data_IF_718596072763
#
_entry.id   IF_718596072763
#
_cell.length_a   1.000
_cell.length_b   1.000
_cell.length_c   1.000
_cell.angle_alpha   90.00
_cell.angle_beta   90.00
_cell.angle_gamma   90.00
#
_symmetry.space_group_name_H-M   'P 1'
#
loop_
_entity.id
_entity.type
_entity.pdbx_description
1 polymer ?
#
# COMPACT_ATOMS: atom_id res chain seq x y z
N UNK A 1 18.02 35.29 -8.96
CA UNK A 1 17.90 34.78 -7.03
C UNK A 1 17.45 34.82 -6.63
N UNK A 2 16.33 34.59 -6.73
CA UNK A 2 15.05 34.83 -5.10
C UNK A 2 16.20 33.70 -4.11
N UNK A 3 16.41 34.95 -2.93
CA UNK A 3 16.74 33.95 -1.49
C UNK A 3 15.68 33.16 -1.16
N UNK A 4 14.94 31.73 -1.03
CA UNK A 4 14.28 31.35 -0.89
C UNK A 4 14.48 31.62 1.34
N UNK A 5 14.65 32.70 1.90
CA UNK A 5 14.23 33.10 2.94
C UNK A 5 12.96 32.38 3.58
N UNK A 6 12.56 31.33 3.85
CA UNK A 6 11.81 30.90 4.95
C UNK A 6 12.60 29.40 5.28
N UNK A 7 13.14 29.40 6.58
CA UNK A 7 13.75 27.94 6.77
C UNK A 7 12.88 26.87 7.30
N UNK A 8 11.39 26.37 7.27
CA UNK A 8 10.94 25.81 7.23
C UNK A 8 11.16 24.64 6.93
N UNK A 9 11.38 23.26 7.58
CA UNK A 9 11.69 22.05 6.99
C UNK A 9 9.85 21.62 6.33
N UNK A 10 10.16 21.35 5.30
CA UNK A 10 8.79 20.91 4.30
C UNK A 10 8.29 19.83 4.95
N UNK A 11 7.06 19.05 5.78
CA UNK A 11 6.71 18.45 6.29
C UNK A 11 5.49 17.53 5.38
N UNK A 12 5.96 16.35 5.55
CA UNK A 12 4.95 15.52 4.44
C UNK A 12 4.23 14.67 5.33
N UNK A 13 2.64 14.30 5.25
CA UNK A 13 2.29 13.29 6.14
C UNK A 13 1.70 12.06 5.09
N UNK A 14 1.89 11.26 5.82
CA UNK A 14 1.76 9.95 5.13
C UNK A 14 0.50 9.10 5.82
N UNK A 15 -0.67 8.92 5.00
CA UNK A 15 -1.37 7.69 5.95
C UNK A 15 -2.02 6.44 5.05
N UNK A 16 -1.85 5.28 5.56
CA UNK A 16 -2.30 4.24 5.15
C UNK A 16 -2.66 2.75 6.70
N UNK A 17 -3.29 2.08 5.84
CA UNK A 17 -3.10 1.03 6.94
C UNK A 17 -1.82 0.53 6.92
N UNK A 18 -0.70 0.60 8.01
CA UNK A 18 0.99 0.33 7.98
C UNK A 18 0.86 -0.58 9.09
N UNK A 19 0.06 -2.02 8.95
CA UNK A 19 0.07 -3.50 9.16
C UNK A 19 1.61 -3.84 8.89
N UNK A 20 2.70 -4.46 9.95
CA UNK A 20 3.65 -5.16 9.68
C UNK A 20 3.66 -6.15 8.71
N UNK A 21 4.57 -6.55 7.35
CA UNK A 21 4.10 -7.78 6.63
C UNK A 21 3.55 -7.12 5.39
N UNK A 22 2.94 -5.81 5.18
CA UNK A 22 2.00 -5.21 4.01
C UNK A 22 2.10 -4.80 3.17
N UNK A 23 1.94 -5.20 2.01
CA UNK A 23 2.29 -4.55 0.90
C UNK A 23 2.23 -2.97 1.09
N UNK A 24 1.10 -2.44 1.40
CA UNK A 24 1.03 -0.70 2.02
C UNK A 24 2.10 -0.19 2.93
N UNK A 25 2.59 -0.73 3.82
CA UNK A 25 3.59 -0.55 4.50
C UNK A 25 4.75 -0.55 3.49
N UNK A 26 5.14 -0.98 3.31
CA UNK A 26 6.67 -1.11 2.68
C UNK A 26 6.47 -0.19 1.10
N UNK A 27 5.64 -0.17 0.52
CA UNK A 27 4.99 0.93 -0.56
C UNK A 27 5.31 2.29 0.21
N UNK A 28 4.92 2.51 1.40
CA UNK A 28 4.87 4.06 1.62
C UNK A 28 6.45 4.03 2.49
N UNK A 29 6.51 3.05 3.15
CA UNK A 29 7.88 2.92 3.48
C UNK A 29 8.93 3.48 2.40
N UNK A 30 9.07 3.07 1.13
CA UNK A 30 9.89 3.46 -0.13
C UNK A 30 9.91 4.75 -0.24
N UNK A 31 8.21 5.21 -0.85
CA UNK A 31 7.89 6.01 -1.16
C UNK A 31 8.62 7.61 -0.03
N UNK A 32 8.32 7.27 1.30
CA UNK A 32 9.05 8.34 2.27
C UNK A 32 10.00 8.14 2.59
N UNK A 33 10.70 6.78 2.65
CA UNK A 33 12.78 7.55 2.01
C UNK A 33 13.14 8.12 1.27
N UNK A 34 12.33 8.47 -0.20
CA UNK A 34 13.09 9.24 -1.36
C UNK A 34 12.96 9.96 -1.02
N UNK A 35 11.38 10.55 0.04
CA UNK A 35 11.25 11.78 0.39
C UNK A 35 12.26 12.36 1.60
N UNK A 36 12.61 11.72 2.79
CA UNK A 36 13.50 11.79 3.74
C UNK A 36 14.83 12.44 3.27
N UNK A 37 15.42 11.69 2.03
CA UNK A 37 16.87 11.36 1.65
C UNK A 37 16.89 12.88 0.61
N UNK A 38 15.63 13.67 0.30
CA UNK A 38 15.34 14.52 -0.29
C UNK A 38 15.12 15.97 0.43
N UNK A 39 15.39 15.44 1.92
CA UNK A 39 15.43 16.44 3.06
C UNK A 39 13.95 16.89 3.54
N UNK A 40 12.72 16.41 3.46
CA UNK A 40 11.70 16.06 3.66
C UNK A 40 11.55 15.55 5.15
N UNK A 41 10.95 16.42 5.85
CA UNK A 41 10.67 15.93 7.31
C UNK A 41 9.24 14.99 6.85
N UNK A 42 9.26 13.76 6.98
CA UNK A 42 7.68 12.50 7.23
C UNK A 42 7.15 12.49 8.22
N UNK A 43 6.35 12.13 8.62
CA UNK A 43 5.46 11.73 9.60
C UNK A 43 4.25 10.73 8.95
N UNK A 44 4.20 9.64 9.48
CA UNK A 44 3.43 8.15 8.96
C UNK A 44 2.85 8.00 10.03
N UNK A 45 0.85 7.51 9.44
CA UNK A 45 -0.23 7.47 10.27
C UNK A 45 -0.61 5.94 10.28
N UNK A 46 -0.57 5.36 11.25
CA UNK A 46 -1.89 3.94 10.92
C UNK A 46 -3.04 4.37 11.34
N UNK A 47 -3.80 4.20 9.83
CA UNK A 47 -5.21 4.66 9.79
C UNK A 47 -6.19 4.07 10.55
N UNK A 48 -5.68 2.66 11.38
CA UNK A 48 -6.40 1.95 12.23
C UNK A 48 -6.45 2.07 13.59
N UNK A 49 -5.13 3.20 13.55
CA UNK A 49 -5.11 3.79 15.11
C UNK A 49 -6.08 4.89 15.24
N UNK A 50 -6.32 5.77 14.03
CA UNK A 50 -6.75 6.86 14.53
C UNK A 50 -8.33 7.00 14.42
N UNK A 51 -8.69 7.38 15.76
CA UNK A 51 -10.23 7.47 16.13
C UNK A 51 -10.80 8.65 15.93
N UNK A 52 -10.08 9.99 15.66
CA UNK A 52 -10.57 11.23 15.54
C UNK A 52 -9.68 11.90 14.70
N UNK A 53 -10.17 13.67 14.29
CA UNK A 53 -9.16 14.22 13.20
C UNK A 53 -8.23 14.77 14.38
N UNK A 54 -8.10 14.92 15.84
CA UNK A 54 -7.50 15.40 16.32
C UNK A 54 -6.18 14.89 16.50
N UNK A 55 -6.39 13.30 16.21
CA UNK A 55 -4.76 12.02 16.35
C UNK A 55 -4.01 12.61 15.31
N UNK A 56 -4.72 12.91 14.33
CA UNK A 56 -3.75 13.42 13.60
C UNK A 56 -3.10 14.72 13.32
N UNK A 57 -4.07 15.67 14.02
CA UNK A 57 -3.43 17.12 14.39
C UNK A 57 -2.08 16.99 15.32
N UNK A 58 -1.96 16.07 16.09
CA UNK A 58 -1.58 15.63 17.45
C UNK A 58 0.03 15.52 16.69
N UNK A 59 -0.12 14.45 15.43
CA UNK A 59 1.25 14.35 15.29
C UNK A 59 1.44 15.64 14.44
N UNK A 60 1.63 16.55 14.78
CA UNK A 60 1.43 17.86 14.37
C UNK A 60 1.64 19.09 15.43
N UNK A 61 2.73 18.60 16.36
CA UNK A 61 2.43 19.99 17.35
C UNK A 61 3.45 20.94 17.43
N UNK A 62 3.95 21.62 15.87
CA UNK A 62 4.71 22.15 15.70
C UNK A 62 4.87 23.49 14.03
N UNK A 63 4.30 21.95 13.10
CA UNK A 63 4.82 22.66 12.15
C UNK A 63 3.29 22.38 11.19
N UNK A 64 2.24 22.72 10.65
CA UNK A 64 1.26 22.27 9.61
C UNK A 64 1.97 21.88 7.75
N UNK A 65 1.57 20.16 8.11
CA UNK A 65 1.46 19.81 6.96
C UNK A 65 1.33 20.56 5.52
N UNK A 66 2.42 20.72 5.00
CA UNK A 66 3.11 21.19 3.54
C UNK A 66 1.75 20.53 2.61
N UNK A 67 2.28 18.99 2.70
CA UNK A 67 1.50 17.97 1.96
C UNK A 67 0.92 16.87 2.08
N UNK A 68 0.34 15.98 2.08
CA UNK A 68 -0.06 14.52 2.83
C UNK A 68 0.20 13.66 1.43
N UNK A 69 0.51 12.81 1.71
CA UNK A 69 0.24 11.14 0.56
C UNK A 69 -0.46 10.51 0.84
N UNK A 70 -1.47 9.53 1.15
CA UNK A 70 -2.50 9.08 0.89
C UNK A 70 -2.70 7.66 0.40
N UNK A 71 -2.68 6.66 0.87
CA UNK A 71 -2.68 5.31 0.36
C UNK A 71 -4.03 4.54 0.58
N UNK A 72 -4.89 4.32 0.03
CA UNK A 72 -6.08 4.02 0.20
C UNK A 72 -7.69 5.11 0.04
N UNK A 73 -8.25 4.91 -0.60
CA UNK A 73 -9.36 5.92 -0.99
C UNK A 73 -10.20 6.06 0.04
N UNK A 74 -10.40 4.76 0.91
CA UNK A 74 -11.19 4.61 1.92
C UNK A 74 -10.37 5.30 3.70
N UNK A 75 -9.44 4.83 3.38
CA UNK A 75 -8.70 4.33 4.96
C UNK A 75 -7.74 5.70 4.98
N UNK A 76 -7.85 5.65 3.79
CA UNK A 76 -6.38 7.01 3.94
C UNK A 76 -7.91 8.34 3.60
N UNK A 77 -7.84 8.74 2.55
CA UNK A 77 -9.07 9.37 1.96
C UNK A 77 -10.20 10.15 2.69
N UNK A 78 -10.66 9.16 3.83
CA UNK A 78 -11.35 10.04 4.87
C UNK A 78 -11.04 10.84 5.91
N UNK A 79 -9.80 10.62 6.19
CA UNK A 79 -9.10 11.45 6.84
C UNK A 79 -8.27 13.08 5.83
N UNK A 80 -7.78 12.82 5.16
CA UNK A 80 -7.14 13.95 3.88
C UNK A 80 -7.82 14.68 3.64
N UNK A 81 -9.49 14.20 2.95
CA UNK A 81 -9.99 15.44 2.53
C UNK A 81 -10.30 16.44 3.55
N UNK A 82 -10.25 16.39 4.92
CA UNK A 82 -10.39 17.58 6.15
C UNK A 82 -8.79 18.46 6.22
N UNK A 83 -7.85 17.66 5.94
CA UNK A 83 -6.90 18.30 6.08
C UNK A 83 -5.63 19.54 5.75
N UNK A 84 -6.58 20.25 5.11
CA UNK A 84 -6.29 21.72 4.59
C UNK A 84 -4.76 21.67 4.06
N UNK A 85 -4.53 20.60 3.53
CA UNK A 85 -3.10 20.62 2.94
C UNK A 85 -3.37 19.98 1.39
N UNK A 86 -2.93 20.88 0.34
CA UNK A 86 -2.99 19.19 -0.91
C UNK A 86 -2.39 17.97 -0.79
N UNK A 87 -3.15 16.86 -1.23
CA UNK A 87 -2.60 15.37 -1.54
C UNK A 87 -2.73 15.00 -2.55
N UNK A 88 -1.87 13.89 -2.09
CA UNK A 88 -1.74 12.96 -3.36
C UNK A 88 -2.59 11.42 -3.20
N UNK A 89 -3.57 11.02 -3.67
CA UNK A 89 -4.10 10.07 -2.98
C UNK A 89 -3.40 9.04 -4.30
N UNK A 90 -3.55 7.45 -3.59
CA UNK A 90 -3.09 6.06 -4.41
C UNK A 90 -4.64 5.16 -4.19
N UNK A 91 -4.71 4.90 -5.32
CA UNK A 91 -5.88 3.58 -4.97
C UNK A 91 -5.20 2.59 -4.75
N UNK A 92 -5.80 1.37 -3.80
CA UNK A 92 -5.50 0.42 -3.27
C UNK A 92 -6.40 -0.51 -4.16
N UNK A 93 -6.18 -2.17 -4.10
CA UNK A 93 -7.08 -3.13 -4.48
C UNK A 93 -8.32 -3.48 -3.72
N UNK A 94 -8.14 -2.91 -2.18
CA UNK A 94 -9.72 -3.23 -1.99
C UNK A 94 -10.48 -1.95 -2.22
N UNK A 95 -9.86 -0.58 -2.28
CA UNK A 95 -10.48 0.43 -2.28
C UNK A 95 -11.62 0.06 -3.79
N UNK A 96 -11.04 -0.28 -5.14
CA UNK A 96 -11.78 -0.53 -6.28
C UNK A 96 -12.69 -1.87 -5.93
N UNK A 97 -12.32 -2.68 -5.56
CA UNK A 97 -12.98 -4.19 -5.39
C UNK A 97 -13.82 -4.45 -4.42
N UNK A 98 -13.30 -3.96 -3.08
CA UNK A 98 -14.15 -4.53 -1.96
C UNK A 98 -15.23 -3.23 -1.72
N UNK A 99 -14.61 -1.64 -1.01
CA UNK A 99 -15.12 -0.78 -0.56
C UNK A 99 -16.18 -0.32 -1.50
N UNK A 100 -16.07 -0.44 -3.12
CA UNK A 100 -16.78 0.25 -4.22
C UNK A 100 -18.40 -0.12 -3.29
N UNK A 101 -18.75 -1.48 -2.70
CA UNK A 101 -20.03 -1.93 -2.74
C UNK A 101 -20.71 -1.85 -2.35
N UNK A 102 -19.90 -0.51 -1.02
CA UNK A 102 -20.75 -0.13 0.06
C UNK A 102 -20.52 1.29 -0.39
N UNK A 103 -21.79 1.75 -0.57
CA UNK A 103 -22.71 3.24 -0.91
C UNK A 103 -22.22 4.14 0.13
N UNK A 104 -21.71 3.88 1.47
CA UNK A 104 -21.53 5.14 2.39
C UNK A 104 -20.00 4.92 2.34
N UNK A 105 -19.28 3.73 1.88
CA UNK A 105 -17.82 3.82 1.78
C UNK A 105 -17.59 4.37 0.27
N UNK A 106 -18.66 4.33 -0.67
CA UNK A 106 -17.84 5.25 -1.92
C UNK A 106 -18.20 6.45 -2.14
N UNK A 107 -19.07 6.79 -0.94
CA UNK A 107 -19.35 8.77 -0.72
C UNK A 107 -18.34 9.42 -0.18
N UNK A 108 -17.60 8.57 0.70
CA UNK A 108 -16.48 8.74 1.32
C UNK A 108 -14.95 9.30 0.49
N UNK A 109 -14.98 7.93 -0.93
CA UNK A 109 -14.24 7.67 -1.87
C UNK A 109 -14.39 8.55 -2.60
N UNK A 110 -15.44 8.82 -3.06
CA UNK A 110 -15.76 10.12 -4.03
C UNK A 110 -15.06 11.42 -3.37
N UNK A 111 -15.87 11.54 -2.15
CA UNK A 111 -15.39 12.85 -1.74
C UNK A 111 -13.61 12.96 -1.85
N UNK A 112 -12.79 11.89 -1.07
CA UNK A 112 -11.55 12.04 -1.16
C UNK A 112 -10.93 12.35 -2.58
N UNK A 113 -11.55 11.71 -3.42
CA UNK A 113 -10.93 11.55 -5.10
C UNK A 113 -11.48 12.86 -5.58
N UNK A 114 -12.29 13.80 -5.55
CA UNK A 114 -12.64 15.20 -5.80
C UNK A 114 -11.43 16.00 -5.29
N UNK A 115 -11.34 16.18 -3.92
CA UNK A 115 -10.15 16.97 -3.64
C UNK A 115 -8.84 16.77 -3.78
N UNK A 116 -8.73 15.85 -4.25
CA UNK A 116 -7.11 15.14 -4.60
C UNK A 116 -6.38 16.18 -5.54
N UNK A 117 -5.46 16.50 -5.39
CA UNK A 117 -4.36 17.40 -6.22
C UNK A 117 -4.03 16.65 -7.24
N UNK A 118 -3.88 15.15 -6.58
CA UNK A 118 -3.29 14.23 -7.88
C UNK A 118 -3.68 12.56 -7.30
N UNK A 119 -4.18 11.86 -8.67
CA UNK A 119 -4.67 10.68 -8.27
C UNK A 119 -3.58 9.79 -8.80
N UNK A 120 -3.59 8.27 -8.43
CA UNK A 120 -2.62 7.35 -8.52
C UNK A 120 -2.83 6.17 -8.45
N UNK A 121 -2.80 5.47 -10.07
CA UNK A 121 -3.18 3.87 -9.94
C UNK A 121 -1.75 3.07 -9.86
N UNK A 122 -1.43 2.43 -10.01
CA UNK A 122 -0.41 1.51 -10.13
C UNK A 122 -1.06 0.17 -11.43
N UNK A 123 -1.58 0.58 -12.13
CA UNK A 123 -1.56 -0.23 -13.81
C UNK A 123 -2.52 0.75 -14.38
N UNK A 124 -2.58 -0.25 -15.55
CA UNK A 124 -3.91 0.20 -16.93
C UNK A 124 -4.94 -0.30 -16.12
N UNK A 125 -4.73 -1.66 -15.53
CA UNK A 125 -6.00 -2.00 -15.50
C UNK A 125 -6.90 -1.62 -13.90
N UNK A 126 -6.20 -1.01 -13.06
CA UNK A 126 -6.71 -0.12 -11.87
C UNK A 126 -7.75 1.11 -12.65
N UNK A 127 -7.02 1.38 -13.99
CA UNK A 127 -7.62 3.21 -14.55
C UNK A 127 -8.89 2.88 -14.88
N UNK A 128 -9.44 1.76 -15.60
CA UNK A 128 -10.46 1.52 -16.10
C UNK A 128 -11.22 0.89 -14.91
N UNK A 129 -10.91 0.46 -14.09
CA UNK A 129 -11.99 0.37 -12.98
C UNK A 129 -12.02 1.95 -12.05
N UNK A 130 -10.84 2.43 -12.07
CA UNK A 130 -11.36 4.18 -11.48
C UNK A 130 -12.18 4.65 -11.95
N UNK A 131 -12.10 4.21 -13.58
CA UNK A 131 -13.26 5.17 -14.89
C UNK A 131 -14.16 4.53 -14.50
N UNK A 132 -14.53 2.93 -13.99
CA UNK A 132 -16.19 2.69 -13.47
C UNK A 132 -16.79 3.01 -12.57
N UNK A 133 -16.04 3.69 -11.60
CA UNK A 133 -16.83 4.25 -10.41
C UNK A 133 -16.76 5.69 -10.70
N UNK A 134 -16.29 6.46 -11.33
CA UNK A 134 -15.96 7.88 -11.34
C UNK A 134 -15.49 8.11 -12.84
N UNK A 135 -16.73 8.29 -13.76
CA UNK A 135 -16.88 8.48 -15.39
C UNK A 135 -15.75 9.16 -15.60
N UNK A 136 -14.95 9.41 -16.49
CA UNK A 136 -14.77 10.69 -17.03
C UNK A 136 -12.97 11.07 -16.19
N UNK A 137 -12.42 10.36 -15.36
CA UNK A 137 -11.36 10.33 -14.58
C UNK A 137 -10.18 9.60 -14.88
N UNK A 138 -10.23 8.85 -15.90
CA UNK A 138 -8.77 7.90 -17.19
C UNK A 138 -8.82 9.14 -17.90
N UNK A 139 -9.78 10.29 -18.10
CA UNK A 139 -9.30 11.79 -18.93
C UNK A 139 -8.65 13.00 -18.05
N UNK A 140 -8.39 12.83 -16.72
CA UNK A 140 -8.52 13.25 -16.46
C UNK A 140 -6.75 13.88 -16.04
N UNK A 141 -6.40 14.98 -16.09
CA UNK A 141 -4.55 15.10 -16.42
C UNK A 141 -4.27 15.12 -14.50
N UNK A 142 -5.06 14.90 -13.71
CA UNK A 142 -4.57 14.61 -12.53
C UNK A 142 -4.66 12.71 -12.03
N UNK A 143 -4.97 11.88 -12.63
CA UNK A 143 -4.78 10.51 -12.45
C UNK A 143 -3.48 10.24 -13.45
N UNK A 144 -2.68 9.89 -12.69
CA UNK A 144 -1.45 9.33 -13.21
C UNK A 144 -1.33 7.37 -12.74
N UNK A 145 -0.99 6.82 -13.87
CA UNK A 145 -0.17 5.34 -13.81
C UNK A 145 1.41 5.82 -13.33
N UNK A 146 1.31 4.87 -12.09
CA UNK A 146 2.78 4.95 -11.31
C UNK A 146 2.70 3.54 -10.59
N UNK A 147 3.88 2.48 -11.74
CA UNK A 147 3.66 1.12 -10.97
C UNK A 147 4.88 1.09 -9.48
N UNK A 148 3.97 0.41 -9.18
CA UNK A 148 5.05 0.11 -7.61
C UNK A 148 6.59 -0.08 -8.00
N UNK A 149 7.72 0.55 -7.42
CA UNK A 149 8.70 0.25 -7.54
C UNK A 149 8.77 -1.13 -6.27
N UNK A 150 10.27 -2.00 -6.89
CA UNK A 150 11.14 -2.84 -5.65
C UNK A 150 12.82 -2.32 -5.46
N UNK A 151 12.73 -1.94 -4.27
CA UNK A 151 13.86 -1.88 -3.79
C UNK A 151 15.08 -3.31 -4.17
N UNK A 152 16.34 -2.89 -4.90
CA UNK A 152 16.83 -4.19 -5.36
C UNK A 152 18.40 -3.67 -4.68
N UNK A 153 18.63 -4.37 -3.55
CA UNK A 153 19.95 -4.19 -2.58
C UNK A 153 20.43 -5.46 -2.13
N UNK A 154 21.16 -5.26 -1.10
CA UNK A 154 22.29 -6.46 -0.43
C UNK A 154 20.70 -7.55 0.02
N UNK A 155 20.56 -8.35 -0.06
CA UNK A 155 19.80 -9.46 0.84
C UNK A 155 20.86 -10.38 2.05
N UNK A 156 20.58 -9.43 3.49
CA UNK A 156 21.35 -9.43 3.81
C UNK A 156 21.59 -11.33 4.15
N UNK A 157 22.76 -11.72 4.56
CA UNK A 157 22.95 -13.03 5.21
C UNK A 157 22.01 -13.47 6.04
N UNK A 158 20.61 -14.07 5.51
CA UNK A 158 19.45 -14.80 5.75
C UNK A 158 19.98 -16.33 6.12
N UNK A 159 20.32 -16.83 7.76
CA UNK A 159 20.08 -18.12 7.51
C UNK A 159 18.57 -18.72 6.74
N UNK A 160 19.05 -19.80 5.81
CA UNK A 160 18.40 -20.23 4.45
C UNK A 160 17.35 -20.60 5.35
N UNK A 161 16.01 -20.30 4.56
CA UNK A 161 14.91 -21.13 5.17
C UNK A 161 14.39 -22.46 5.05
N UNK A 162 15.78 -22.89 4.72
CA UNK A 162 16.10 -24.26 4.71
C UNK A 162 17.31 -24.91 6.05
N UNK A 163 17.67 -23.93 6.40
CA UNK A 163 17.84 -24.05 8.06
C UNK A 163 16.95 -23.77 9.12
N UNK A 164 16.18 -22.84 8.96
CA UNK A 164 15.16 -22.42 9.90
C UNK A 164 14.31 -23.26 10.10
N UNK A 165 13.70 -23.84 9.06
CA UNK A 165 12.56 -24.71 8.93
C UNK A 165 12.88 -26.14 8.97
N UNK A 166 13.72 -26.60 9.22
CA UNK A 166 14.85 -28.06 8.75
C UNK A 166 14.18 -28.69 7.68
N UNK A 167 14.27 -27.82 6.62
CA UNK A 167 14.41 -28.08 4.67
C UNK A 167 15.39 -28.94 4.34
N UNK A 168 14.57 -29.95 3.56
CA UNK A 168 16.35 -30.48 3.03
C UNK A 168 17.25 -29.33 1.77
N UNK A 169 18.43 -29.40 2.00
CA UNK A 169 19.30 -28.20 1.37
C UNK A 169 19.29 -28.73 -0.25
N UNK A 170 18.72 -29.85 -0.80
CA UNK A 170 18.92 -30.00 -2.17
C UNK A 170 17.33 -30.51 -2.41
N UNK A 171 16.24 -30.30 -1.84
CA UNK A 171 15.18 -29.60 -2.41
C UNK A 171 14.89 -28.69 -3.18
N UNK A 172 13.77 -28.64 -3.90
CA UNK A 172 13.05 -27.25 -4.52
C UNK A 172 12.24 -26.99 -3.98
N UNK A 173 12.01 -24.88 -3.74
CA UNK A 173 10.80 -24.55 -2.77
C UNK A 173 10.05 -23.96 -4.02
N UNK A 174 8.77 -23.80 -4.04
CA UNK A 174 7.80 -22.90 -4.69
C UNK A 174 7.56 -22.16 -3.43
N UNK A 175 7.49 -20.83 -3.38
CA UNK A 175 7.03 -19.83 -2.41
C UNK A 175 5.82 -18.66 -2.61
N UNK A 176 4.97 -19.05 -2.01
CA UNK A 176 4.14 -17.67 -2.26
C UNK A 176 4.40 -16.78 -0.89
N UNK A 177 4.13 -15.42 -1.22
CA UNK A 177 4.79 -14.84 -0.91
C UNK A 177 3.18 -13.22 -0.67
N UNK A 178 2.56 -13.41 0.69
CA UNK A 178 1.48 -12.34 0.92
C UNK A 178 0.61 -12.72 1.87
N UNK A 179 0.04 -11.58 2.61
CA UNK A 179 -1.36 -11.79 3.22
C UNK A 179 -2.10 -13.03 2.61
N UNK A 180 -1.87 -13.93 3.85
CA UNK A 180 -3.13 -15.11 4.32
C UNK A 180 -4.72 -14.85 4.16
N UNK A 181 -5.42 -14.86 3.34
CA UNK A 181 -6.66 -14.46 3.68
C UNK A 181 -8.07 -14.61 2.11
N UNK A 182 -9.20 -15.27 2.35
CA UNK A 182 -9.78 -15.37 1.37
C UNK A 182 -9.52 -15.21 0.12
N UNK A 183 -9.56 -13.73 -0.38
CA UNK A 183 -10.02 -13.14 -2.05
C UNK A 183 -8.68 -13.63 -2.79
N UNK A 184 -7.36 -13.99 -1.73
CA UNK A 184 -5.96 -14.65 -2.93
C UNK A 184 -5.57 -16.41 -2.64
N UNK A 185 -7.00 -16.77 -2.16
CA UNK A 185 -7.17 -18.06 -2.23
C UNK A 185 -5.51 -19.27 -1.99
N UNK A 186 -5.06 -18.86 -1.67
CA UNK A 186 -3.60 -19.78 -1.27
C UNK A 186 -3.23 -20.78 -1.45
N UNK A 187 -4.40 -21.67 -1.24
CA UNK A 187 -4.33 -23.24 -1.81
C UNK A 187 -5.03 -23.38 -3.10
N UNK A 188 -5.38 -22.06 -3.72
CA UNK A 188 -5.95 -22.23 -5.62
C UNK A 188 -5.50 -23.63 -6.24
N UNK A 189 -3.87 -23.59 -5.82
CA UNK A 189 -2.59 -24.23 -6.33
C UNK A 189 -2.37 -25.63 -6.08
N UNK A 190 -2.68 -25.92 -4.67
CA UNK A 190 -2.86 -26.75 -3.67
C UNK A 190 -2.83 -28.48 -4.68
N UNK A 191 -3.89 -28.72 -5.20
CA UNK A 191 -4.14 -30.44 -5.96
C UNK A 191 -3.73 -30.07 -7.66
N UNK A 192 -3.05 -28.90 -7.68
CA UNK A 192 -2.61 -28.65 -9.11
C UNK A 192 -0.97 -29.25 -8.39
N UNK A 193 -0.23 -28.89 -8.07
CA UNK A 193 0.58 -28.48 -7.27
C UNK A 193 0.98 -30.33 -6.74
N UNK A 194 0.10 -30.50 -6.08
CA UNK A 194 -0.47 -32.43 -5.59
C UNK A 194 0.02 -33.40 -6.75
N UNK A 195 -0.21 -33.16 -7.65
CA UNK A 195 -0.07 -34.47 -9.21
C UNK A 195 0.90 -33.46 -9.95
N UNK A 196 1.41 -32.33 -9.86
CA UNK A 196 2.61 -32.30 -10.56
C UNK A 196 3.90 -32.84 -9.76
N UNK A 197 3.65 -32.55 -8.55
CA UNK A 197 4.76 -33.15 -7.45
C UNK A 197 5.09 -34.81 -7.35
N UNK A 198 3.83 -35.54 -7.69
CA UNK A 198 4.07 -36.66 -7.33
C UNK A 198 4.96 -37.17 -8.91
N UNK A 199 5.19 -36.16 -9.88
CA UNK A 199 5.66 -36.81 -11.39
C UNK A 199 7.45 -35.98 -10.70
N UNK A 200 7.68 -35.57 -10.09
CA UNK A 200 8.90 -35.29 -9.94
C UNK A 200 9.86 -36.33 -8.89
N UNK A 201 10.96 -36.26 -9.64
CA UNK A 201 12.01 -37.14 -8.45
C UNK A 201 12.54 -36.03 -7.92
N UNK A 202 12.55 -34.87 -7.74
CA UNK A 202 13.32 -33.96 -6.57
C UNK A 202 12.36 -33.76 -5.71
N UNK A 203 12.56 -34.01 -4.13
CA UNK A 203 11.48 -33.12 -3.35
C UNK A 203 10.98 -31.53 -3.73
N UNK A 204 9.90 -31.16 -4.05
CA UNK A 204 9.19 -29.94 -4.01
C UNK A 204 8.59 -29.69 -2.74
N UNK A 205 8.92 -28.58 -2.28
CA UNK A 205 7.97 -27.81 -1.04
C UNK A 205 7.17 -26.83 -1.39
N UNK A 206 5.93 -26.56 -1.29
CA UNK A 206 5.33 -25.22 -1.47
C UNK A 206 4.95 -24.36 -0.15
N UNK A 207 5.98 -23.34 0.29
CA UNK A 207 6.01 -22.83 1.44
C UNK A 207 4.85 -21.28 0.96
N UNK A 208 4.12 -21.08 1.87
CA UNK A 208 3.17 -19.75 1.82
C UNK A 208 3.87 -18.82 3.07
N UNK A 209 4.26 -17.93 2.89
CA UNK A 209 4.57 -16.95 3.41
C UNK A 209 3.63 -15.75 3.80
N UNK A 210 3.77 -15.13 4.98
CA UNK A 210 2.38 -14.28 5.13
C UNK A 210 1.96 -14.06 6.24
N UNK A 211 1.53 -12.78 6.57
CA UNK A 211 0.15 -12.27 7.99
C UNK A 211 -0.88 -13.72 7.87
N UNK A 212 -1.81 -14.15 8.32
CA UNK A 212 -3.00 -14.50 8.42
C UNK A 212 -3.60 -12.82 8.82
N UNK A 213 -4.59 -12.74 7.36
CA UNK A 213 -5.46 -11.33 7.83
C UNK A 213 -6.65 -11.83 7.45
N UNK A 214 -7.24 -12.36 8.76
CA UNK A 214 -8.95 -12.36 9.22
C UNK A 214 -9.72 -11.03 8.86
N UNK A 215 -10.10 -10.80 7.62
CA UNK A 215 -11.02 -9.80 7.14
C UNK A 215 -12.22 -10.51 7.21
N UNK A 216 -12.80 -10.58 8.83
CA UNK A 216 -14.08 -11.30 8.45
C UNK A 216 -15.00 -9.78 9.68
N UNK A 217 -15.39 -8.66 8.94
CA UNK A 217 -16.45 -7.66 8.94
C UNK A 217 -16.82 -7.99 8.31
#
# INVERSE_FOLDING_TARGET
>A
MASDADGAAKKILFLSRLQVGSGNKSTLDRIRGYFEESGYECVSVHTDEVKCFDDIRQCDVKCRFNAAIGLHAYHAGRWLRDLGCPYILMFGGTDLNECSTDVVKLKVMTEAVERARFLVTFGENMVQQVDSLWPGLSKDSRLKVIPQGISVGIVGEMASIHEQYGIPGDCKMLTMVGAIRPVKDQLYLLDTFNAWRQQTKTPVYLTIIGPVVCDFI
#
